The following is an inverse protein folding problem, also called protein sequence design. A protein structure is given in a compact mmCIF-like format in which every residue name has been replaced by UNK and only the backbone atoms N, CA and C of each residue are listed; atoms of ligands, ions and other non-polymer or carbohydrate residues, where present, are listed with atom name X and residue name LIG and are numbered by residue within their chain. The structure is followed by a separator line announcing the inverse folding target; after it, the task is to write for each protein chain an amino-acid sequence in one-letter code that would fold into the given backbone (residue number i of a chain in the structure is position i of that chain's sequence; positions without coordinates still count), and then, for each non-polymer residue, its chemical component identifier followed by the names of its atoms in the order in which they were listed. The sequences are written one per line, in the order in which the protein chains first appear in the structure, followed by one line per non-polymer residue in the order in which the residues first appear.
data_IF_851646538484
#
_entry.id   IF_851646538484
#
_cell.length_a   1.000
_cell.length_b   1.000
_cell.length_c   1.000
_cell.angle_alpha   90.00
_cell.angle_beta   90.00
_cell.angle_gamma   90.00
#
_symmetry.space_group_name_H-M   'P 1'
#
loop_
_entity.id
_entity.type
_entity.pdbx_description
1 polymer ?
#
# COMPACT_ATOMS: atom_id res chain seq x y z
N UNK A 1 8.16 5.24 7.58
CA UNK A 1 7.71 3.73 7.15
C UNK A 1 8.89 2.98 7.74
N UNK A 2 8.37 1.30 7.28
CA UNK A 2 9.22 0.00 7.54
C UNK A 2 9.95 -0.10 6.34
N UNK A 3 10.29 -1.11 6.40
CA UNK A 3 11.25 -2.03 4.96
C UNK A 3 10.24 -2.53 4.46
N UNK A 4 10.76 -2.63 3.00
CA UNK A 4 9.64 -2.97 1.94
C UNK A 4 8.37 -2.79 1.53
N UNK A 5 8.49 -1.68 1.63
CA UNK A 5 6.90 -0.52 0.89
C UNK A 5 6.36 -0.38 -0.16
N UNK A 6 5.91 -1.02 -0.80
CA UNK A 6 5.86 -0.68 -1.98
C UNK A 6 4.55 0.82 -1.86
N UNK A 7 4.57 1.98 -2.47
CA UNK A 7 3.88 2.80 -2.20
C UNK A 7 3.69 3.22 -4.53
N UNK A 8 2.34 3.07 -4.56
CA UNK A 8 1.91 3.46 -5.86
C UNK A 8 1.57 4.94 -6.08
N UNK A 9 1.61 4.83 -7.64
CA UNK A 9 1.84 6.48 -7.84
C UNK A 9 0.58 7.23 -7.42
N UNK A 10 0.77 8.71 -7.38
CA UNK A 10 0.16 9.78 -6.26
C UNK A 10 -0.83 9.28 -5.40
N UNK A 11 0.07 8.32 -4.22
CA UNK A 11 0.01 7.84 -3.25
C UNK A 11 0.58 9.60 -2.18
N UNK A 12 -0.98 9.32 -1.29
CA UNK A 12 -0.35 10.53 -0.08
C UNK A 12 -0.57 9.97 1.49
N UNK A 13 1.03 10.35 1.71
CA UNK A 13 0.95 9.93 3.39
C UNK A 13 1.64 11.10 4.34
N UNK A 14 0.59 11.34 5.06
CA UNK A 14 0.24 12.54 5.86
C UNK A 14 0.44 12.10 6.97
N UNK A 15 1.97 12.40 7.66
CA UNK A 15 1.81 12.23 9.21
C UNK A 15 0.94 10.75 9.93
N UNK A 16 1.00 9.68 8.64
CA UNK A 16 1.11 8.48 9.79
C UNK A 16 2.46 7.68 9.73
N UNK A 17 1.99 6.43 10.10
CA UNK A 17 3.42 5.32 10.34
C UNK A 17 2.78 4.40 9.13
N UNK A 18 3.31 4.36 8.69
CA UNK A 18 3.08 2.21 7.79
C UNK A 18 4.27 1.46 8.08
N UNK A 19 4.22 0.22 8.60
CA UNK A 19 4.66 -0.67 8.84
C UNK A 19 5.42 -0.95 7.83
N UNK A 20 6.11 -2.40 7.79
CA UNK A 20 7.06 -3.60 6.97
C UNK A 20 6.29 -4.13 5.90
N UNK A 21 6.95 -4.43 4.89
CA UNK A 21 5.65 -5.42 3.97
C UNK A 21 4.79 -4.90 3.37
N UNK A 22 4.56 -3.36 3.23
CA UNK A 22 3.13 -3.17 3.10
C UNK A 22 3.16 -2.62 1.54
N UNK A 23 1.70 -3.32 1.27
CA UNK A 23 1.22 -2.86 -0.69
C UNK A 23 0.33 -1.48 -0.49
N UNK A 24 0.75 -0.62 -1.05
CA UNK A 24 -0.20 1.10 -0.67
C UNK A 24 -0.44 1.60 -2.19
N UNK A 25 -1.50 1.38 -2.31
CA UNK A 25 -2.18 1.14 -3.82
C UNK A 25 -1.79 2.25 -4.48
N UNK A 26 -2.19 2.76 -5.87
CA UNK A 26 -2.42 3.81 -6.51
C UNK A 26 -3.10 5.13 -5.94
N UNK A 27 -3.23 6.35 -5.72
CA UNK A 27 -3.88 7.44 -5.08
C UNK A 27 -4.63 7.07 -3.86
N UNK A 28 -3.90 6.18 -3.01
CA UNK A 28 -3.89 6.01 -1.72
C UNK A 28 -4.00 7.18 -0.69
N UNK A 29 -4.72 7.87 0.10
CA UNK A 29 -4.48 8.94 0.75
C UNK A 29 -4.73 7.86 1.86
N UNK A 30 -3.46 8.41 2.76
CA UNK A 30 -3.55 7.96 4.39
C UNK A 30 -3.59 9.51 5.24
N UNK A 31 -4.16 9.21 6.48
CA UNK A 31 -4.27 10.81 6.64
C UNK A 31 -3.56 11.20 8.31
N UNK A 32 -3.23 12.01 9.02
CA UNK A 32 -2.50 11.99 10.01
C UNK A 32 -3.02 11.23 11.02
N UNK A 33 -2.01 10.37 11.97
CA UNK A 33 -2.25 9.77 12.84
C UNK A 33 -2.72 7.88 13.02
N UNK A 34 -2.75 8.19 11.06
CA UNK A 34 -3.09 6.30 10.98
C UNK A 34 -2.02 5.74 11.00
N UNK A 35 -2.32 4.19 11.37
CA UNK A 35 -1.25 3.81 11.49
C UNK A 35 -1.34 2.30 10.50
N UNK A 36 -0.56 1.58 9.72
CA UNK A 36 -0.97 0.65 9.07
C UNK A 36 0.07 -0.51 8.96
N UNK A 37 -0.73 -1.97 9.70
CA UNK A 37 0.12 -2.54 10.04
C UNK A 37 1.10 -3.57 9.04
N UNK A 38 1.96 -3.87 9.68
CA UNK A 38 2.82 -4.92 8.88
C UNK A 38 2.44 -5.99 7.94
N UNK A 39 2.73 -6.15 6.86
CA UNK A 39 2.29 -6.94 5.84
C UNK A 39 0.72 -6.94 5.37
N UNK A 40 0.83 -5.48 5.32
CA UNK A 40 -1.25 -5.29 5.07
C UNK A 40 -0.92 -4.96 2.93
N UNK A 41 -2.45 -5.13 2.82
CA UNK A 41 -2.42 -4.07 1.15
C UNK A 41 -3.72 -3.19 1.74
N UNK A 42 -3.29 -2.01 0.88
CA UNK A 42 -4.56 -1.07 0.80
C UNK A 42 -4.66 -0.71 -0.74
N UNK A 43 -5.66 -1.47 -0.74
CA UNK A 43 -6.35 -1.01 -2.61
C UNK A 43 -5.88 0.38 -2.78
N UNK A 44 -6.04 0.32 -3.97
CA UNK A 44 -6.38 1.82 -5.27
C UNK A 44 -7.43 2.52 -4.74
N UNK A 45 -6.79 4.00 -4.62
CA UNK A 45 -7.88 4.83 -4.30
C UNK A 45 -8.20 4.73 -2.65
N UNK A 46 -8.06 4.10 -1.94
CA UNK A 46 -8.40 4.25 -0.65
C UNK A 46 -8.32 5.22 0.03
N UNK A 47 -9.12 6.03 1.19
CA UNK A 47 -8.68 7.09 1.94
C UNK A 47 -8.79 6.07 3.23
N UNK A 48 -7.81 6.73 4.00
CA UNK A 48 -7.57 5.97 5.14
C UNK A 48 -7.78 7.20 6.69
N UNK A 49 -8.71 7.32 6.71
CA UNK A 49 -9.23 8.71 7.98
C UNK A 49 -7.92 8.83 8.65
N UNK A 50 -8.13 9.84 9.31
CA UNK A 50 -7.19 10.09 10.35
C UNK A 50 -7.06 9.21 11.44
N UNK A 51 -6.26 8.94 12.75
CA UNK A 51 -6.21 7.89 13.63
C UNK A 51 -6.73 6.44 13.40
N UNK A 52 -6.86 6.03 12.18
CA UNK A 52 -7.45 4.71 11.97
C UNK A 52 -6.50 4.35 12.23
N UNK A 53 -6.31 2.18 12.83
CA UNK A 53 -5.48 1.61 12.56
C UNK A 53 -5.59 0.44 11.84
N UNK A 54 -4.69 -0.02 10.97
CA UNK A 54 -4.99 -0.62 9.82
C UNK A 54 -4.03 -2.18 10.48
N UNK A 55 -5.01 -3.39 11.29
CA UNK A 55 -4.52 -4.36 11.30
C UNK A 55 -3.31 -4.92 10.65
N UNK A 56 -2.45 -5.48 11.26
CA UNK A 56 -1.47 -6.16 10.43
C UNK A 56 -1.84 -7.89 9.38
N UNK A 57 -1.49 -7.94 8.33
CA UNK A 57 -1.78 -8.90 7.42
C UNK A 57 -3.29 -8.45 7.32
N UNK A 58 -3.87 -7.19 6.96
CA UNK A 58 -5.63 -7.20 6.27
C UNK A 58 -5.47 -6.52 4.83
N UNK A 59 -6.65 -6.64 4.63
CA UNK A 59 -6.70 -5.70 3.33
C UNK A 59 -7.92 -4.65 3.31
N UNK A 60 -7.81 -3.48 2.92
CA UNK A 60 -8.61 -2.39 3.14
C UNK A 60 -8.89 -2.13 2.24
N UNK A 61 -9.98 -1.26 1.72
CA UNK A 61 -10.16 -0.66 0.61
C UNK A 61 -11.79 0.33 0.47
N UNK A 62 -11.73 1.19 -0.20
CA UNK A 62 -12.56 2.40 -0.46
C UNK A 62 -12.65 3.15 0.32
N UNK A 63 -13.50 3.88 0.17
CA UNK A 63 -13.50 5.83 0.80
C UNK A 63 -14.84 5.91 1.59
N UNK A 64 -14.70 5.81 2.41
CA UNK A 64 -13.86 5.50 3.28
C UNK A 64 -13.43 4.47 3.26
N UNK A 65 -12.02 4.18 3.71
CA UNK A 65 -11.60 2.78 3.61
C UNK A 65 -11.99 2.01 5.28
N UNK A 66 -12.33 0.76 4.75
CA UNK A 66 -12.52 -0.49 5.38
C UNK A 66 -12.03 -1.59 5.01
N UNK A 67 -11.70 -2.24 7.06
CA UNK A 67 -11.18 -3.58 6.48
C UNK A 67 -12.13 -4.58 5.99
N UNK A 68 -11.17 -5.13 4.82
CA UNK A 68 -11.99 -6.27 3.57
C UNK A 68 -12.00 -7.43 4.64
N UNK A 69 -10.49 -8.08 4.90
CA UNK A 69 -10.43 -9.33 5.18
C UNK A 69 -9.01 -9.76 5.65
N UNK A 70 -8.41 -10.40 6.22
CA UNK A 70 -6.82 -10.99 6.75
C UNK A 70 -6.54 -11.31 5.25
N UNK A 71 -5.47 -11.25 4.92
CA UNK A 71 -5.01 -11.86 3.91
C UNK A 71 -4.06 -12.90 4.12
N UNK A 72 -4.50 -14.06 3.18
CA UNK A 72 -3.33 -15.21 3.43
C UNK A 72 -1.85 -15.29 3.10
N UNK A 73 -1.51 -16.68 3.54
CA UNK A 73 0.01 -16.10 3.63
C UNK A 73 0.53 -16.21 2.38
N UNK A 74 0.00 -16.78 1.35
CA UNK A 74 0.30 -16.57 -0.35
C UNK A 74 0.10 -14.97 -0.93
N UNK A 75 -0.72 -14.59 -0.11
CA UNK A 75 -0.86 -13.06 -0.48
C UNK A 75 -0.17 -11.83 0.39
N UNK A 76 0.34 -11.84 1.50
CA UNK A 76 1.73 -11.50 1.76
C UNK A 76 2.79 -11.86 1.25
N UNK A 77 3.04 -13.32 1.13
CA UNK A 77 4.12 -13.26 -0.44
C UNK A 77 4.62 -12.46 -1.31
N UNK A 78 3.46 -12.48 -1.78
CA UNK A 78 2.89 -11.76 -3.09
C UNK A 78 3.46 -10.56 -2.97
N UNK A 79 3.25 -9.81 -1.59
CA UNK A 79 3.76 -8.29 -1.86
C UNK A 79 5.33 -8.27 -2.20
N UNK A 80 6.06 -8.53 -2.10
CA UNK A 80 7.51 -8.53 -2.03
C UNK A 80 7.40 -8.80 -3.69
N UNK A 81 6.35 -9.79 -4.26
CA UNK A 81 6.60 -10.24 -5.75
C UNK A 81 6.34 -9.05 -6.34
N UNK A 82 4.87 -8.83 -6.08
CA UNK A 82 4.53 -7.12 -6.36
C UNK A 82 5.70 -5.95 -6.42
N UNK A 83 6.21 -5.57 -5.44
CA UNK A 83 6.77 -4.53 -5.58
C UNK A 83 8.12 -5.20 -6.72
N UNK A 84 8.39 -6.01 -6.76
CA UNK A 84 9.92 -6.70 -7.41
C UNK A 84 9.16 -5.91 -9.37
N UNK A 85 7.64 -6.52 -9.61
CA UNK A 85 7.14 -6.67 -10.52
C UNK A 85 7.12 -4.79 -10.93
N UNK A 86 6.69 -4.17 -9.88
CA UNK A 86 5.95 -2.63 -10.07
C UNK A 86 7.30 -1.35 -10.15
N UNK A 87 8.70 -2.39 -9.94
CA UNK A 87 10.01 -2.30 -10.21
C UNK A 87 9.97 -1.92 -11.88
N UNK A 88 10.02 -3.03 -12.43
CA UNK A 88 10.35 -3.87 -13.61
C UNK A 88 9.03 -3.02 -14.74
N UNK A 89 7.86 -2.69 -14.48
CA UNK A 89 6.96 -2.14 -15.14
C UNK A 89 7.19 -0.55 -15.31
N UNK A 90 7.50 -0.09 -14.08
CA UNK A 90 8.25 1.46 -14.49
C UNK A 90 9.51 1.36 -15.03
N UNK A 91 10.38 0.86 -15.16
CA UNK A 91 11.99 0.58 -16.44
C UNK A 91 10.98 0.98 -17.44
N UNK A 92 10.04 -0.27 -17.78
CA UNK A 92 9.90 -0.72 -18.94
C UNK A 92 8.62 0.70 -19.59
N UNK A 93 8.03 1.15 -18.64
CA UNK A 93 7.25 2.06 -18.96
C UNK A 93 8.13 3.31 -19.62
N UNK A 94 8.92 3.73 -18.98
CA UNK A 94 9.77 4.89 -19.11
C UNK A 94 10.84 4.56 -20.36
N UNK A 95 10.97 3.20 -21.29
CA UNK A 95 11.81 3.13 -21.71
C UNK A 95 10.57 3.08 -23.14
N UNK A 96 9.19 2.59 -22.84
CA UNK A 96 8.50 3.09 -23.85
C UNK A 96 7.71 4.22 -24.24
N UNK A 97 7.82 5.11 -23.55
CA UNK A 97 7.74 6.08 -23.92
C UNK A 97 9.09 7.19 -24.67
N UNK A 98 9.60 6.40 -24.76
CA UNK A 98 11.24 7.13 -25.34
C UNK A 98 11.86 7.95 -24.38
N UNK A 99 12.00 7.79 -23.15
CA UNK A 99 12.36 8.61 -22.25
C UNK A 99 13.27 8.18 -21.63
#
# INVERSE_FOLDING_TARGET
MGDDVTVGHSAVLHGCVVGSRCLIGMGVIVLNGARVGDDSIIAAGTLIPEGTVVEPGSLWMGSPGKFRRYLSEEEKASILTYRTNYLGYKEQYLRERGQ
#
